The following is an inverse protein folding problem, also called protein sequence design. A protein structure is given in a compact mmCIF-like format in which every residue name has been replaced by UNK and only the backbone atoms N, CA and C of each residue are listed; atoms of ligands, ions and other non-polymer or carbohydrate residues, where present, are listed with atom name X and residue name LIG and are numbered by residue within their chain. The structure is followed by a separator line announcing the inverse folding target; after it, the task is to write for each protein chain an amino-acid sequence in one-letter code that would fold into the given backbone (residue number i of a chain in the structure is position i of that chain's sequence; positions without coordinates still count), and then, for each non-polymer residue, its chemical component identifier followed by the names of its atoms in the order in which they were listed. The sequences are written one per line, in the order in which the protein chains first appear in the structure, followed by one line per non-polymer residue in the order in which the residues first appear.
data_IF_866619869895
#
_entry.id   IF_866619869895
#
_cell.length_a   1.000
_cell.length_b   1.000
_cell.length_c   1.000
_cell.angle_alpha   90.00
_cell.angle_beta   90.00
_cell.angle_gamma   90.00
#
_symmetry.space_group_name_H-M   'P 1'
#
loop_
_entity.id
_entity.type
_entity.pdbx_description
1 polymer ?
#
# COMPACT_ATOMS: atom_id res chain seq x y z
N UNK A 1 -17.26 -50.71 40.95
CA UNK A 1 -17.38 -50.22 39.32
C UNK A 1 -18.65 -49.30 39.28
N UNK A 2 -19.52 -49.45 39.87
CA UNK A 2 -21.18 -48.29 39.95
C UNK A 2 -21.21 -47.11 40.02
N UNK A 3 -20.01 -46.07 40.65
CA UNK A 3 -19.60 -44.64 40.31
C UNK A 3 -19.31 -44.10 39.35
N UNK A 4 -19.08 -44.81 38.56
CA UNK A 4 -18.12 -44.40 37.03
C UNK A 4 -20.05 -44.44 35.96
N UNK A 5 -20.83 -45.27 36.26
CA UNK A 5 -21.94 -45.13 35.50
C UNK A 5 -22.62 -44.21 35.48
N UNK A 6 -22.58 -43.64 37.16
CA UNK A 6 -23.46 -42.06 37.47
C UNK A 6 -23.35 -40.85 36.78
N UNK A 7 -21.77 -40.83 36.93
CA UNK A 7 -21.16 -39.98 36.37
C UNK A 7 -21.46 -39.80 34.86
N UNK A 8 -21.51 -41.04 34.03
CA UNK A 8 -21.79 -40.87 32.35
C UNK A 8 -22.92 -40.62 32.21
N UNK A 9 -23.95 -40.87 33.20
CA UNK A 9 -25.41 -40.54 33.14
C UNK A 9 -25.41 -39.00 33.27
N UNK A 10 -24.78 -38.52 34.35
CA UNK A 10 -24.81 -36.99 34.53
C UNK A 10 -24.08 -36.09 33.24
N UNK A 11 -23.16 -36.70 32.83
CA UNK A 11 -22.68 -36.19 31.34
C UNK A 11 -23.48 -35.96 30.43
N UNK A 12 -24.35 -37.37 30.36
CA UNK A 12 -25.39 -37.28 29.15
C UNK A 12 -25.94 -36.50 29.17
N UNK A 13 -26.95 -36.28 30.34
CA UNK A 13 -27.99 -35.26 30.95
C UNK A 13 -27.67 -33.62 30.57
N UNK A 14 -25.87 -33.31 31.03
CA UNK A 14 -25.58 -32.19 30.41
C UNK A 14 -25.32 -31.68 29.57
N UNK A 15 -25.40 -32.82 28.03
CA UNK A 15 -25.53 -32.57 27.03
C UNK A 15 -26.38 -32.77 26.04
N UNK A 16 -27.45 -32.80 26.72
CA UNK A 16 -28.52 -32.95 26.32
C UNK A 16 -29.32 -31.72 26.60
N UNK A 17 -29.06 -31.07 27.62
CA UNK A 17 -29.29 -29.44 27.73
C UNK A 17 -28.27 -28.18 27.23
N UNK A 18 -27.25 -28.55 26.54
CA UNK A 18 -26.31 -27.95 26.06
C UNK A 18 -26.93 -26.92 24.90
N UNK A 19 -26.87 -25.92 25.04
CA UNK A 19 -27.59 -24.34 24.64
C UNK A 19 -28.69 -24.53 23.21
N UNK A 20 -29.51 -23.30 23.29
CA UNK A 20 -30.08 -23.49 21.98
C UNK A 20 -29.68 -23.27 21.14
N UNK A 21 -28.77 -23.90 19.97
CA UNK A 21 -27.63 -23.73 18.81
C UNK A 21 -29.31 -22.08 18.28
N UNK A 22 -28.16 -21.23 17.97
CA UNK A 22 -28.46 -19.74 17.35
C UNK A 22 -28.76 -20.10 16.16
N UNK A 23 -29.70 -20.67 15.55
CA UNK A 23 -30.55 -21.40 14.35
C UNK A 23 -30.39 -20.09 13.46
N UNK A 24 -29.56 -19.57 12.70
CA UNK A 24 -29.88 -18.45 11.65
C UNK A 24 -31.89 -18.99 10.91
N UNK A 25 -32.28 -17.70 11.27
CA UNK A 25 -33.57 -17.20 11.05
C UNK A 25 -33.70 -17.04 9.59
N UNK A 26 -33.77 -17.67 8.26
CA UNK A 26 -34.13 -17.86 6.95
C UNK A 26 -35.71 -16.86 7.10
N UNK A 27 -35.44 -15.69 6.21
CA UNK A 27 -36.30 -15.12 5.57
C UNK A 27 -36.49 -14.99 4.64
N UNK A 28 -37.39 -14.45 3.64
CA UNK A 28 -37.49 -14.28 2.37
C UNK A 28 -37.05 -13.38 1.75
N UNK A 29 -36.35 -13.50 0.44
CA UNK A 29 -35.80 -12.01 0.20
C UNK A 29 -36.61 -11.29 -0.12
N UNK A 30 -38.17 -10.89 -0.43
CA UNK A 30 -38.70 -10.05 -0.58
C UNK A 30 -39.53 -9.23 0.92
N UNK A 31 -39.01 -10.34 1.45
CA UNK A 31 -39.56 -9.82 3.01
C UNK A 31 -38.56 -9.17 3.80
N UNK A 32 -37.03 -9.39 3.14
CA UNK A 32 -36.04 -8.53 3.78
C UNK A 32 -35.95 -6.99 2.84
N UNK A 33 -36.26 -7.25 1.83
CA UNK A 33 -36.52 -5.96 0.33
C UNK A 33 -37.92 -5.04 1.16
N UNK A 34 -38.73 -5.41 1.33
CA UNK A 34 -40.11 -5.14 2.05
C UNK A 34 -39.43 -4.41 3.51
N UNK A 35 -38.86 -4.76 4.72
CA UNK A 35 -38.36 -4.02 5.61
C UNK A 35 -37.32 -3.47 5.09
N UNK A 36 -36.10 -2.95 4.17
CA UNK A 36 -35.42 -2.19 3.19
C UNK A 36 -36.07 -0.50 3.65
N UNK A 37 -37.29 -0.95 2.82
CA UNK A 37 -38.04 0.50 2.25
C UNK A 37 -39.14 0.85 3.41
N UNK A 38 -38.96 0.02 4.57
CA UNK A 38 -39.57 0.49 5.67
C UNK A 38 -39.88 2.21 5.87
N UNK A 39 -41.15 3.18 6.02
CA UNK A 39 -40.92 4.31 6.18
C UNK A 39 -40.88 4.81 7.75
N UNK A 40 -41.45 3.66 8.44
CA UNK A 40 -41.11 3.95 10.16
C UNK A 40 -39.74 3.21 10.54
N UNK A 41 -39.12 2.57 9.91
CA UNK A 41 -37.21 2.57 10.02
C UNK A 41 -36.68 3.50 9.61
N UNK A 42 -37.07 4.13 8.27
CA UNK A 42 -36.04 5.16 8.02
C UNK A 42 -36.40 6.23 8.65
N UNK A 43 -37.61 6.85 9.01
CA UNK A 43 -37.80 7.85 10.05
C UNK A 43 -36.85 7.26 11.90
N UNK A 44 -36.83 5.89 11.85
CA UNK A 44 -35.85 5.81 13.15
C UNK A 44 -34.31 5.70 13.19
N UNK A 45 -34.20 5.77 11.99
CA UNK A 45 -32.56 5.95 11.13
C UNK A 45 -32.36 7.15 11.74
N UNK A 46 -32.93 7.93 10.68
CA UNK A 46 -33.04 9.84 11.07
C UNK A 46 -32.79 10.16 12.30
N UNK A 47 -33.93 9.48 13.30
CA UNK A 47 -33.58 9.63 14.27
C UNK A 47 -31.96 9.16 15.45
N UNK A 48 -31.88 8.23 15.08
CA UNK A 48 -30.44 7.46 15.35
C UNK A 48 -29.35 8.46 14.97
N UNK A 49 -29.13 8.92 13.60
CA UNK A 49 -28.11 9.34 12.87
C UNK A 49 -28.19 11.16 13.81
N UNK A 50 -28.93 11.63 14.12
CA UNK A 50 -28.97 12.43 15.46
C UNK A 50 -28.26 12.40 16.44
N UNK A 51 -27.92 11.16 16.81
CA UNK A 51 -27.40 10.84 18.30
C UNK A 51 -26.04 10.53 17.62
N UNK A 52 -25.50 10.42 16.64
CA UNK A 52 -24.05 9.67 16.31
C UNK A 52 -24.02 11.25 15.71
N UNK A 53 -24.56 12.56 15.12
CA UNK A 53 -23.90 13.93 14.57
C UNK A 53 -23.49 14.31 16.06
N UNK A 54 -24.08 14.07 17.24
CA UNK A 54 -24.06 14.75 18.65
C UNK A 54 -23.10 13.48 19.50
N UNK A 55 -22.09 12.50 18.65
CA UNK A 55 -21.88 12.07 19.80
C UNK A 55 -21.92 11.26 20.90
N UNK A 56 -23.09 11.29 20.85
CA UNK A 56 -24.21 10.39 21.77
C UNK A 56 -24.39 8.87 21.27
N UNK A 57 -23.34 8.40 21.72
CA UNK A 57 -23.20 6.72 21.51
C UNK A 57 -24.08 5.82 22.26
N UNK A 58 -24.25 6.70 23.52
CA UNK A 58 -24.88 5.75 24.83
C UNK A 58 -26.50 5.77 24.29
N UNK A 59 -26.88 7.03 23.98
CA UNK A 59 -28.14 7.19 23.60
C UNK A 59 -28.58 6.21 22.23
N UNK A 60 -27.75 6.25 21.29
CA UNK A 60 -27.76 5.26 20.66
C UNK A 60 -27.54 4.15 20.49
N UNK A 61 -27.00 3.54 21.88
CA UNK A 61 -26.75 1.69 21.60
C UNK A 61 -27.99 1.41 22.44
N UNK A 62 -28.54 2.39 23.39
CA UNK A 62 -29.74 2.33 24.41
C UNK A 62 -30.90 2.24 23.09
N UNK A 63 -31.20 2.90 22.93
CA UNK A 63 -31.98 3.04 21.34
C UNK A 63 -32.24 2.13 20.40
N UNK A 64 -31.18 1.79 20.25
CA UNK A 64 -30.92 0.58 19.11
C UNK A 64 -31.23 -0.69 19.44
N UNK A 65 -31.08 -0.87 20.72
CA UNK A 65 -30.83 -2.55 21.36
C UNK A 65 -32.47 -2.02 22.22
N UNK A 66 -33.25 -1.62 21.91
CA UNK A 66 -34.34 -1.71 22.44
C UNK A 66 -35.35 -1.96 21.29
N UNK A 67 -34.87 -1.87 20.56
CA UNK A 67 -35.84 -2.42 18.90
C UNK A 67 -35.99 -3.74 18.81
N UNK A 68 -37.30 -4.88 18.37
CA UNK A 68 -37.37 -6.06 18.50
C UNK A 68 -36.90 -6.65 17.06
N UNK A 69 -36.50 -7.36 17.06
CA UNK A 69 -35.80 -8.41 15.88
C UNK A 69 -37.43 -8.79 15.08
N UNK A 70 -37.00 -8.47 13.78
CA UNK A 70 -36.15 -7.86 12.81
C UNK A 70 -35.68 -6.68 12.69
N UNK A 71 -36.55 -5.76 12.90
CA UNK A 71 -36.36 -4.26 12.67
C UNK A 71 -35.25 -3.79 13.50
N UNK A 72 -34.80 -3.98 14.56
CA UNK A 72 -33.27 -4.21 15.36
C UNK A 72 -32.12 -4.14 14.43
N UNK A 73 -31.88 -5.25 13.20
CA UNK A 73 -30.62 -5.46 12.29
C UNK A 73 -31.07 -4.80 10.58
N UNK A 74 -32.22 -4.61 10.94
CA UNK A 74 -32.58 -3.71 9.67
C UNK A 74 -32.14 -2.22 10.05
N UNK A 75 -32.04 -1.30 10.96
CA UNK A 75 -31.99 -0.15 11.52
C UNK A 75 -30.45 -0.49 12.10
N UNK A 76 -29.69 -1.70 12.56
CA UNK A 76 -28.36 -1.67 12.10
C UNK A 76 -27.37 -1.35 10.68
N UNK A 77 -28.13 -1.74 10.05
CA UNK A 77 -27.75 -2.19 8.46
C UNK A 77 -27.85 -0.64 7.79
N UNK A 78 -29.44 -0.43 8.13
CA UNK A 78 -29.41 0.90 7.23
C UNK A 78 -28.88 2.04 7.77
N UNK A 79 -28.76 2.39 9.44
CA UNK A 79 -28.10 3.23 9.75
C UNK A 79 -26.18 3.29 9.29
N UNK A 80 -25.52 2.44 9.31
CA UNK A 80 -24.30 2.37 9.02
C UNK A 80 -24.35 2.25 7.11
N UNK A 81 -25.11 1.68 6.41
CA UNK A 81 -25.19 2.33 5.41
C UNK A 81 -25.33 3.58 5.03
N UNK A 82 -26.07 4.33 5.78
CA UNK A 82 -26.32 6.04 5.68
C UNK A 82 -24.79 6.72 6.25
N UNK A 83 -24.26 5.73 6.99
CA UNK A 83 -23.20 6.43 7.24
C UNK A 83 -21.88 6.21 6.25
N UNK A 84 -22.10 5.31 5.49
CA UNK A 84 -21.21 4.65 4.21
C UNK A 84 -21.52 5.45 3.23
N UNK A 85 -22.95 5.86 2.48
CA UNK A 85 -23.41 6.62 1.53
C UNK A 85 -23.20 8.11 1.29
N UNK A 86 -23.15 8.88 2.55
CA UNK A 86 -23.00 9.88 3.05
C UNK A 86 -21.22 10.17 3.23
N UNK A 87 -20.36 9.08 3.29
CA UNK A 87 -18.95 9.33 3.71
C UNK A 87 -18.51 10.26 5.29
N UNK A 88 -19.97 9.90 6.07
CA UNK A 88 -19.59 10.50 6.97
C UNK A 88 -18.26 10.27 8.15
N UNK A 89 -17.90 11.47 8.57
CA UNK A 89 -16.25 11.44 9.32
C UNK A 89 -16.63 11.06 10.98
N UNK A 90 -15.96 9.74 10.49
CA UNK A 90 -16.57 9.20 12.27
C UNK A 90 -15.90 9.96 13.26
N UNK A 91 -16.45 10.33 14.19
CA UNK A 91 -15.38 10.87 15.73
C UNK A 91 -15.15 9.03 16.34
N UNK A 92 -14.10 9.56 17.12
CA UNK A 92 -13.25 8.24 18.60
C UNK A 92 -14.57 7.50 18.72
N UNK A 93 -15.64 8.44 19.07
CA UNK A 93 -16.73 7.29 20.11
C UNK A 93 -17.36 6.81 19.08
N UNK A 94 -18.12 7.65 17.51
CA UNK A 94 -19.11 6.70 16.79
C UNK A 94 -18.07 5.97 16.16
N UNK A 95 -16.60 5.59 15.67
CA UNK A 95 -15.81 4.56 15.44
C UNK A 95 -15.97 3.29 16.61
N UNK A 96 -15.97 3.79 18.11
CA UNK A 96 -15.90 2.32 18.88
C UNK A 96 -17.46 1.81 18.57
N UNK A 97 -18.38 2.51 18.42
CA UNK A 97 -19.77 1.95 18.16
C UNK A 97 -19.80 1.33 16.75
N UNK A 98 -19.04 1.88 15.73
CA UNK A 98 -19.23 0.69 14.76
C UNK A 98 -18.58 -0.21 14.68
N UNK A 99 -17.46 -0.14 15.29
CA UNK A 99 -16.78 -1.14 15.66
C UNK A 99 -17.27 -2.54 16.12
N UNK A 100 -18.55 -2.27 17.69
CA UNK A 100 -19.03 -3.09 17.99
C UNK A 100 -19.83 -3.83 17.27
N UNK A 101 -20.29 -2.88 16.34
CA UNK A 101 -21.31 -3.40 15.22
C UNK A 101 -20.87 -4.57 14.25
N UNK A 102 -19.14 -4.61 14.41
CA UNK A 102 -18.62 -5.84 12.90
C UNK A 102 -18.83 -6.89 14.16
N UNK A 103 -18.64 -6.64 15.38
CA UNK A 103 -18.48 -8.38 16.34
C UNK A 103 -20.07 -9.06 16.22
N UNK A 104 -20.98 -8.53 16.36
CA UNK A 104 -22.11 -9.09 16.32
C UNK A 104 -22.46 -10.22 15.08
N UNK A 105 -23.11 -11.19 15.34
CA UNK A 105 -23.65 -11.84 13.93
C UNK A 105 -25.10 -11.52 13.76
N UNK A 106 -25.15 -11.48 12.68
CA UNK A 106 -26.29 -11.57 12.26
C UNK A 106 -27.58 -12.73 12.32
N UNK A 107 -28.29 -12.30 12.69
CA UNK A 107 -29.87 -13.21 12.86
C UNK A 107 -30.67 -14.13 12.20
N UNK A 108 -31.14 -13.17 10.53
CA UNK A 108 -31.61 -13.04 9.91
C UNK A 108 -30.66 -13.94 8.56
N UNK A 109 -30.54 -14.83 8.19
CA UNK A 109 -30.59 -14.97 6.83
C UNK A 109 -31.25 -15.27 5.22
N UNK A 110 -31.23 -14.97 4.26
CA UNK A 110 -31.54 -15.01 2.75
C UNK A 110 -31.23 -15.99 2.10
N UNK A 111 -31.81 -17.27 1.45
CA UNK A 111 -31.37 -18.17 0.32
C UNK A 111 -31.44 -17.60 -0.91
N UNK A 112 -30.00 -17.44 -1.19
CA UNK A 112 -29.64 -17.17 -3.04
C UNK A 112 -28.98 -18.42 -3.55
N UNK A 113 -29.44 -18.47 -4.95
CA UNK A 113 -29.07 -19.49 -5.83
C UNK A 113 -28.51 -18.95 -7.02
N UNK A 114 -27.40 -19.56 -7.21
CA UNK A 114 -26.40 -19.23 -7.85
C UNK A 114 -25.84 -20.50 -8.42
N UNK A 115 -25.67 -20.27 -10.03
CA UNK A 115 -24.58 -21.75 -10.74
C UNK A 115 -24.73 -22.88 -10.31
N UNK A 116 -26.01 -23.14 -9.75
CA UNK A 116 -26.83 -24.64 -9.05
C UNK A 116 -26.40 -24.80 -7.95
N UNK A 117 -26.36 -24.04 -7.04
CA UNK A 117 -25.63 -23.95 -6.02
C UNK A 117 -26.79 -23.32 -5.04
N UNK A 118 -27.28 -23.39 -3.71
CA UNK A 118 -28.06 -22.74 -2.73
C UNK A 118 -26.49 -22.87 -1.83
N UNK A 119 -26.54 -20.92 -1.21
CA UNK A 119 -26.21 -20.57 -0.26
C UNK A 119 -27.05 -19.47 0.33
N UNK A 120 -26.60 -19.78 2.06
CA UNK A 120 -27.18 -18.61 2.58
C UNK A 120 -26.12 -16.72 2.89
N UNK A 121 -26.99 -16.18 3.31
CA UNK A 121 -26.07 -14.91 3.40
C UNK A 121 -27.05 -14.16 4.20
N UNK A 122 -26.14 -13.14 5.18
CA UNK A 122 -27.02 -12.47 6.03
C UNK A 122 -28.04 -11.26 5.19
N UNK A 123 -29.35 -11.23 5.52
CA UNK A 123 -30.73 -10.37 4.94
C UNK A 123 -30.34 -9.01 5.23
N UNK A 124 -29.22 -8.64 6.38
CA UNK A 124 -28.87 -7.50 6.64
C UNK A 124 -27.28 -7.21 7.02
N UNK A 125 -26.33 -7.42 6.29
CA UNK A 125 -24.81 -7.65 6.18
C UNK A 125 -24.40 -6.32 7.08
N UNK A 126 -24.81 -5.85 8.26
CA UNK A 126 -24.15 -4.87 8.90
C UNK A 126 -22.95 -4.89 9.20
N UNK A 127 -22.24 -6.19 9.44
CA UNK A 127 -20.76 -6.53 9.93
C UNK A 127 -20.08 -5.94 9.00
N UNK A 128 -20.34 -6.52 7.55
CA UNK A 128 -20.26 -6.06 6.63
C UNK A 128 -19.74 -4.19 6.04
N UNK A 129 -20.62 -3.76 6.22
CA UNK A 129 -20.56 -2.21 6.29
C UNK A 129 -19.55 -1.56 7.35
N UNK A 130 -20.05 -2.00 8.60
CA UNK A 130 -18.94 -1.69 10.13
C UNK A 130 -17.26 -2.09 9.65
N UNK A 131 -17.10 -3.07 9.09
CA UNK A 131 -15.72 -3.85 8.91
C UNK A 131 -15.25 -2.65 7.67
N UNK A 132 -16.48 -1.99 6.94
CA UNK A 132 -15.71 -1.18 5.60
C UNK A 132 -15.12 0.27 6.05
N UNK A 133 -16.10 0.88 7.28
CA UNK A 133 -16.22 2.12 7.35
C UNK A 133 -15.64 2.22 8.71
N UNK A 134 -15.46 0.99 9.61
CA UNK A 134 -13.71 1.48 10.30
C UNK A 134 -12.62 0.98 9.75
N UNK A 135 -12.48 0.31 8.67
CA UNK A 135 -11.02 0.55 7.71
C UNK A 135 -10.85 1.94 7.27
N UNK A 136 -11.94 2.39 6.54
CA UNK A 136 -11.40 4.11 6.14
C UNK A 136 -11.15 4.69 7.16
N UNK A 137 -11.89 4.99 8.43
CA UNK A 137 -11.67 5.13 9.56
C UNK A 137 -10.22 5.22 9.92
N UNK A 138 -9.84 4.18 10.06
CA UNK A 138 -8.37 3.60 10.62
C UNK A 138 -7.40 4.09 9.82
N UNK A 139 -7.44 3.95 8.11
CA UNK A 139 -6.97 4.68 7.26
C UNK A 139 -7.09 6.37 6.97
N UNK A 140 -7.77 7.06 6.97
CA UNK A 140 -8.12 8.49 7.35
C UNK A 140 -6.77 9.03 8.77
N UNK A 141 -7.50 8.29 9.99
CA UNK A 141 -6.51 8.91 11.09
C UNK A 141 -5.22 8.55 10.62
N UNK A 142 -4.79 7.25 10.68
CA UNK A 142 -3.50 7.21 10.11
C UNK A 142 -2.61 8.46 9.38
N UNK A 143 -3.80 8.55 8.11
CA UNK A 143 -3.17 9.72 7.14
C UNK A 143 -2.92 11.08 8.02
N UNK A 144 -4.14 11.60 8.61
CA UNK A 144 -4.01 12.79 9.46
C UNK A 144 -2.68 12.79 10.59
N UNK A 145 -2.38 11.70 10.91
CA UNK A 145 -1.49 12.07 12.16
C UNK A 145 -0.04 11.59 11.69
N UNK A 146 0.13 10.96 10.17
CA UNK A 146 1.56 10.84 9.97
C UNK A 146 1.42 12.60 9.11
N UNK A 147 0.88 13.16 8.33
CA UNK A 147 0.54 14.27 7.78
C UNK A 147 0.92 15.31 9.03
N UNK A 148 0.30 15.22 10.00
CA UNK A 148 0.61 15.82 11.05
C UNK A 148 1.51 16.47 11.81
N UNK A 149 2.33 15.10 12.27
CA UNK A 149 3.94 14.81 13.05
C UNK A 149 5.08 15.50 11.40
N UNK A 150 4.66 15.22 10.45
CA UNK A 150 5.69 15.59 9.34
C UNK A 150 5.67 16.74 9.28
N UNK A 151 4.42 17.36 9.03
CA UNK A 151 4.79 18.95 9.41
C UNK A 151 4.74 19.93 9.95
N UNK A 152 4.63 19.56 11.43
CA UNK A 152 4.85 19.88 12.85
C UNK A 152 6.37 19.19 13.11
N UNK A 153 7.47 18.90 11.86
CA UNK A 153 8.65 17.77 12.04
C UNK A 153 9.14 17.08 13.16
N UNK A 154 7.95 16.20 14.11
CA UNK A 154 8.15 15.82 14.73
C UNK A 154 8.05 14.20 14.52
N UNK A 155 7.85 14.01 13.01
CA UNK A 155 7.56 12.26 12.45
C UNK A 155 9.31 12.17 12.41
N UNK A 156 10.10 10.82 13.27
CA UNK A 156 10.97 10.46 13.51
C UNK A 156 11.06 9.13 12.78
N UNK A 157 11.39 9.01 11.26
CA UNK A 157 11.17 8.26 10.44
C UNK A 157 11.63 6.69 11.04
N UNK A 158 13.01 6.56 11.69
CA UNK A 158 13.30 5.06 12.12
C UNK A 158 12.32 4.76 13.37
N UNK A 159 12.07 5.70 14.14
CA UNK A 159 11.28 5.09 15.15
C UNK A 159 9.81 4.78 14.15
N UNK A 160 9.01 5.68 13.83
CA UNK A 160 7.96 4.97 13.46
C UNK A 160 7.93 4.45 11.99
N UNK A 161 9.31 3.96 11.10
CA UNK A 161 9.32 2.74 10.23
C UNK A 161 10.02 1.86 11.17
N UNK A 162 9.37 1.52 12.58
CA UNK A 162 9.64 0.41 13.39
C UNK A 162 8.23 -0.27 13.37
N UNK A 163 8.31 -2.29 13.74
CA UNK A 163 7.74 -2.77 14.40
C UNK A 163 7.36 -3.67 13.70
N UNK A 164 6.23 -4.81 13.36
CA UNK A 164 5.74 -5.27 12.88
C UNK A 164 6.21 -5.38 11.20
N UNK A 165 6.77 -6.44 10.57
CA UNK A 165 6.38 -6.58 9.03
C UNK A 165 4.77 -5.71 8.44
N UNK A 166 4.19 -6.22 8.85
CA UNK A 166 2.68 -5.87 8.54
C UNK A 166 2.62 -4.31 8.42
N UNK A 167 3.12 -3.47 9.90
CA UNK A 167 2.99 -2.58 10.12
C UNK A 167 4.11 -1.12 9.42
N UNK A 168 5.53 -2.08 9.27
CA UNK A 168 6.03 -0.96 8.67
C UNK A 168 5.68 -1.00 7.14
N UNK A 169 5.48 -2.11 6.21
CA UNK A 169 4.87 -2.24 4.67
C UNK A 169 3.53 -1.10 5.09
N UNK A 170 2.55 -1.02 6.10
CA UNK A 170 1.38 -0.31 5.66
C UNK A 170 2.03 1.04 5.81
N UNK A 171 3.02 1.50 6.73
CA UNK A 171 3.78 2.51 6.95
C UNK A 171 4.32 3.10 5.84
N UNK A 172 5.01 2.32 5.41
CA UNK A 172 5.70 2.49 4.25
C UNK A 172 4.71 3.13 2.78
N UNK A 173 4.04 2.30 2.56
CA UNK A 173 2.58 2.44 1.59
C UNK A 173 1.92 4.14 1.70
N UNK A 174 1.88 4.39 3.05
CA UNK A 174 1.20 5.69 3.63
C UNK A 174 2.13 6.82 3.62
N UNK A 175 3.35 6.89 3.81
CA UNK A 175 4.30 7.54 3.22
C UNK A 175 4.31 7.60 1.82
N UNK A 176 4.77 6.77 1.17
CA UNK A 176 4.84 6.53 -0.30
C UNK A 176 3.67 7.84 -1.04
N UNK A 177 2.30 7.02 -0.56
CA UNK A 177 1.14 8.20 -1.07
C UNK A 177 0.59 9.41 -0.48
N UNK A 178 1.31 9.60 0.42
CA UNK A 178 1.54 11.17 0.76
C UNK A 178 2.41 12.03 0.96
N UNK A 179 3.57 11.61 0.69
CA UNK A 179 4.77 12.05 0.38
C UNK A 179 4.54 13.48 -0.38
N UNK A 180 4.19 13.33 -1.70
CA UNK A 180 3.76 14.56 -2.38
C UNK A 180 2.83 15.35 -2.00
N UNK A 181 2.01 15.19 -1.10
CA UNK A 181 1.13 16.13 -0.55
C UNK A 181 2.09 17.25 0.32
N UNK A 182 2.87 17.26 0.99
CA UNK A 182 3.56 17.71 2.38
C UNK A 182 3.98 19.21 1.88
N UNK A 183 4.46 19.94 2.75
CA UNK A 183 4.80 21.06 2.84
C UNK A 183 6.42 20.75 2.05
N UNK A 184 7.21 21.45 1.39
CA UNK A 184 8.39 21.66 1.15
C UNK A 184 9.55 21.25 2.38
N UNK A 185 8.80 22.22 3.47
CA UNK A 185 9.94 22.36 4.66
C UNK A 185 9.61 20.69 5.66
N UNK A 186 8.87 19.95 5.46
CA UNK A 186 8.03 18.89 5.74
C UNK A 186 9.11 17.82 4.86
N UNK A 187 8.58 18.40 3.79
CA UNK A 187 9.79 17.20 2.55
C UNK A 187 10.96 16.93 2.77
N UNK A 188 12.07 18.47 3.31
CA UNK A 188 13.21 18.44 3.99
C UNK A 188 13.55 17.90 4.99
N UNK A 189 12.31 18.21 5.90
CA UNK A 189 12.92 17.06 7.33
C UNK A 189 12.89 15.93 6.93
N UNK A 190 12.28 15.62 6.74
CA UNK A 190 12.07 13.66 5.88
C UNK A 190 13.51 13.29 5.15
N UNK A 191 13.98 14.05 4.48
CA UNK A 191 14.63 13.92 3.89
C UNK A 191 16.40 13.85 4.27
N UNK A 192 16.44 14.87 5.62
CA UNK A 192 17.55 15.40 6.31
C UNK A 192 17.79 14.17 6.78
N UNK A 193 16.76 13.52 8.01
CA UNK A 193 16.64 12.32 8.33
C UNK A 193 17.52 11.04 7.61
N UNK A 194 17.49 10.68 6.63
CA UNK A 194 18.05 9.97 6.05
C UNK A 194 19.68 10.13 5.62
N UNK A 195 19.68 11.81 4.51
CA UNK A 195 20.94 11.83 4.59
C UNK A 195 22.11 12.56 5.39
N UNK A 196 21.56 13.88 6.38
CA UNK A 196 23.30 13.73 7.55
C UNK A 196 22.83 13.04 8.46
N UNK A 197 21.74 11.58 8.93
CA UNK A 197 22.46 10.65 9.55
C UNK A 197 23.15 9.64 9.09
N UNK A 198 24.77 9.16 10.22
CA UNK A 198 25.29 8.53 9.77
C UNK A 198 24.66 7.06 9.51
N UNK A 199 24.74 6.88 8.25
CA UNK A 199 23.87 5.70 7.34
C UNK A 199 24.28 4.22 7.29
N UNK A 200 24.87 4.24 8.58
CA UNK A 200 25.11 2.84 9.49
C UNK A 200 23.83 1.97 9.62
N UNK A 201 22.82 2.45 10.09
CA UNK A 201 22.03 1.69 11.29
C UNK A 201 20.69 1.13 10.34
N UNK A 202 20.14 2.24 9.83
CA UNK A 202 18.91 1.89 9.07
C UNK A 202 18.65 2.68 7.85
N UNK A 203 17.89 1.69 7.03
CA UNK A 203 17.30 2.65 5.83
C UNK A 203 15.95 2.49 5.29
N UNK A 204 14.64 2.80 4.75
CA UNK A 204 13.73 2.07 4.70
C UNK A 204 13.75 1.15 3.18
N UNK A 205 12.63 0.76 3.05
CA UNK A 205 12.79 0.15 1.79
C UNK A 205 13.20 1.16 0.49
N UNK A 206 13.28 0.21 -0.88
CA UNK A 206 13.82 0.71 -1.90
C UNK A 206 12.82 1.24 -2.55
N UNK A 207 11.51 1.19 -2.34
CA UNK A 207 10.56 1.76 -3.22
C UNK A 207 10.22 3.34 -2.05
N UNK A 208 10.23 3.36 -1.05
CA UNK A 208 10.49 4.54 -0.41
C UNK A 208 11.40 5.51 -0.93
N UNK A 209 12.47 4.76 -0.63
CA UNK A 209 13.66 5.96 -1.41
C UNK A 209 14.12 6.34 -2.70
N UNK A 210 13.49 5.17 -2.97
CA UNK A 210 13.20 6.04 -4.95
C UNK A 210 11.84 7.02 -4.76
N UNK A 211 11.15 6.81 -4.18
CA UNK A 211 9.93 7.84 -4.35
C UNK A 211 10.06 9.11 -3.62
N UNK A 212 10.78 9.30 -2.82
CA UNK A 212 11.01 10.28 -2.17
C UNK A 212 12.35 10.87 -2.41
N UNK A 213 12.99 10.27 -3.46
CA UNK A 213 14.52 11.06 -4.14
C UNK A 213 14.27 11.03 -5.31
N UNK A 214 12.81 10.67 -6.10
CA UNK A 214 11.95 11.01 -7.59
C UNK A 214 11.17 12.57 -6.93
N UNK A 215 10.63 12.98 -5.80
CA UNK A 215 9.78 14.04 -5.62
C UNK A 215 10.66 15.04 -4.77
N UNK A 216 11.34 14.66 -4.28
CA UNK A 216 12.46 15.70 -3.95
C UNK A 216 13.89 16.41 -4.65
N UNK A 217 13.85 15.51 -5.74
CA UNK A 217 14.88 15.62 -6.60
C UNK A 217 16.38 15.30 -6.05
N UNK A 218 16.49 15.05 -4.72
CA UNK A 218 17.54 14.45 -4.30
C UNK A 218 18.83 13.71 -4.53
N UNK A 219 19.91 14.33 -4.98
CA UNK A 219 21.39 13.60 -5.25
C UNK A 219 21.26 12.62 -4.13
N UNK A 220 21.74 12.82 -2.84
CA UNK A 220 21.91 12.61 -2.17
C UNK A 220 21.24 10.87 -2.00
N UNK A 221 19.43 11.34 -1.96
CA UNK A 221 18.70 9.96 -1.57
C UNK A 221 19.36 9.01 -2.89
N UNK A 222 19.22 9.64 -3.52
CA UNK A 222 19.64 8.76 -4.74
C UNK A 222 21.33 7.92 -5.30
N UNK A 223 22.19 8.62 -4.45
CA UNK A 223 23.31 7.97 -3.92
C UNK A 223 23.17 7.29 -2.71
N UNK A 224 21.98 7.05 -2.06
CA UNK A 224 21.94 6.40 -0.90
C UNK A 224 21.06 4.95 -1.92
N UNK A 225 20.09 5.26 -2.32
CA UNK A 225 19.52 3.92 -3.22
C UNK A 225 20.05 3.00 -4.02
N UNK A 226 21.28 3.82 -5.08
CA UNK A 226 22.49 3.15 -5.81
C UNK A 226 23.36 2.59 -4.55
N UNK A 227 23.57 2.68 -3.39
CA UNK A 227 24.58 2.03 -2.77
C UNK A 227 23.60 0.28 -2.00
N UNK A 228 22.24 0.42 -1.99
CA UNK A 228 21.59 -0.53 -1.84
C UNK A 228 21.77 -1.41 -2.99
N UNK A 229 21.45 -3.38 -2.05
CA UNK A 229 21.25 -4.06 -3.36
C UNK A 229 20.22 -3.72 -3.76
N UNK A 230 19.98 -4.17 -5.15
CA UNK A 230 19.35 -3.70 -6.35
C UNK A 230 17.81 -5.06 -5.88
N UNK A 231 16.59 -4.23 -6.57
CA UNK A 231 16.05 -5.43 -6.39
C UNK A 231 14.64 -4.45 -7.49
N UNK A 232 13.14 -4.84 -7.53
CA UNK A 232 12.17 -4.42 -8.59
C UNK A 232 12.35 -2.77 -8.67
N UNK A 233 12.15 -2.36 -7.88
CA UNK A 233 11.86 -1.15 -7.40
C UNK A 233 13.07 -0.12 -7.69
N UNK A 234 14.22 -0.19 -7.66
CA UNK A 234 15.60 -0.02 -7.94
C UNK A 234 15.76 -0.06 -9.68
N UNK A 235 15.23 -1.37 -10.32
CA UNK A 235 15.44 -1.39 -11.78
C UNK A 235 14.25 -0.65 -12.26
N UNK A 236 12.84 -0.65 -11.39
CA UNK A 236 11.68 0.49 -12.27
C UNK A 236 12.21 1.86 -12.37
N UNK A 237 12.78 2.64 -10.80
CA UNK A 237 12.93 3.97 -11.23
C UNK A 237 14.27 4.65 -11.98
N UNK A 238 15.33 3.14 -12.24
CA UNK A 238 16.28 3.51 -13.74
C UNK A 238 15.58 3.24 -15.02
N UNK A 239 14.69 2.50 -15.74
CA UNK A 239 13.74 3.11 -16.21
C UNK A 239 12.89 4.09 -16.52
N UNK A 240 12.67 4.65 -15.43
CA UNK A 240 11.52 5.61 -15.12
C UNK A 240 12.69 7.13 -15.88
N UNK A 241 14.31 6.94 -15.26
CA UNK A 241 14.85 7.95 -15.57
C UNK A 241 15.28 7.87 -16.45
N UNK A 242 15.43 6.57 -17.38
CA UNK A 242 16.01 6.49 -18.86
C UNK A 242 14.49 7.05 -19.53
N UNK A 243 13.63 7.17 -19.43
CA UNK A 243 12.66 7.83 -20.16
C UNK A 243 12.28 9.03 -19.73
N UNK A 244 12.76 10.08 -18.85
CA UNK A 244 12.81 11.28 -18.53
C UNK A 244 13.84 12.42 -18.93
N UNK A 245 15.04 11.36 -19.49
CA UNK A 245 15.91 12.09 -20.17
C UNK A 245 16.58 13.66 -19.46
N UNK A 246 16.22 13.97 -18.61
CA UNK A 246 16.52 14.85 -18.27
C UNK A 246 17.80 15.25 -17.72
N UNK A 247 19.09 15.93 -17.71
CA UNK A 247 20.40 15.63 -17.34
C UNK A 247 20.39 15.56 -16.39
N UNK A 248 19.39 15.79 -14.65
CA UNK A 248 19.49 15.12 -13.30
C UNK A 248 19.31 13.34 -13.91
N UNK A 249 18.65 13.31 -14.90
CA UNK A 249 18.31 11.77 -14.97
C UNK A 249 19.48 10.84 -15.58
N UNK A 250 20.26 11.56 -16.50
CA UNK A 250 21.21 11.12 -17.13
C UNK A 250 22.22 11.06 -15.84
N UNK A 251 22.28 11.97 -15.22
CA UNK A 251 23.73 11.84 -14.08
C UNK A 251 23.32 10.76 -12.70
N UNK A 252 22.16 10.53 -12.74
CA UNK A 252 21.58 9.31 -11.54
C UNK A 252 21.73 7.88 -12.41
N UNK A 253 21.73 7.99 -13.77
CA UNK A 253 21.60 6.40 -14.46
C UNK A 253 23.17 6.26 -14.48
N UNK A 254 23.99 7.29 -15.08
CA UNK A 254 25.49 7.34 -14.70
C UNK A 254 25.90 6.91 -13.53
N UNK A 255 25.56 7.63 -12.37
CA UNK A 255 25.61 7.08 -10.89
C UNK A 255 25.30 5.36 -10.74
N UNK A 256 24.46 4.96 -10.72
CA UNK A 256 23.55 3.89 -10.70
C UNK A 256 24.36 2.55 -10.98
N UNK A 257 25.22 2.75 -12.19
CA UNK A 257 25.95 2.24 -13.35
C UNK A 257 26.99 1.86 -12.48
N UNK A 258 27.48 2.39 -11.39
CA UNK A 258 28.60 1.79 -10.33
C UNK A 258 27.81 0.74 -9.27
N UNK A 259 27.07 0.15 -9.29
CA UNK A 259 26.36 -0.57 -8.18
C UNK A 259 25.89 -1.37 -9.48
N UNK A 260 27.23 -3.08 -9.13
CA UNK A 260 27.32 -4.18 -9.83
C UNK A 260 25.96 -4.97 -10.70
N UNK A 261 25.02 -4.83 -9.29
CA UNK A 261 23.54 -5.38 -9.57
C UNK A 261 22.85 -4.33 -10.68
N UNK A 262 23.40 -3.64 -11.03
CA UNK A 262 22.04 -2.28 -12.07
C UNK A 262 23.21 -1.90 -13.16
N UNK A 263 24.17 -2.14 -12.82
CA UNK A 263 25.66 -1.67 -14.32
C UNK A 263 25.09 -2.10 -15.47
N UNK A 264 24.90 -3.47 -15.67
CA UNK A 264 24.39 -3.55 -17.00
C UNK A 264 23.07 -3.37 -17.86
N UNK A 265 21.91 -3.00 -16.84
CA UNK A 265 20.62 -2.33 -17.12
C UNK A 265 21.22 -0.66 -17.28
N UNK A 266 21.54 -0.37 -16.54
CA UNK A 266 22.06 1.08 -16.65
C UNK A 266 22.92 1.65 -18.32
N UNK A 267 23.71 0.75 -17.99
CA UNK A 267 24.77 0.89 -19.60
C UNK A 267 23.74 0.50 -20.39
N UNK A 268 22.77 -0.08 -20.80
CA UNK A 268 21.89 -0.53 -21.48
C UNK A 268 21.37 0.73 -21.75
N UNK A 269 20.38 0.90 -21.00
CA UNK A 269 19.56 2.33 -20.88
C UNK A 269 20.23 3.51 -21.72
N UNK A 270 21.43 3.91 -21.13
CA UNK A 270 22.19 4.81 -21.85
C UNK A 270 22.71 4.60 -23.15
N UNK A 271 23.06 3.19 -23.59
CA UNK A 271 23.46 3.12 -25.13
C UNK A 271 22.70 2.90 -26.19
N UNK A 272 21.20 2.79 -25.55
CA UNK A 272 19.87 2.89 -26.82
C UNK A 272 18.93 3.89 -26.84
N UNK A 273 19.68 5.40 -26.17
CA UNK A 273 19.52 7.21 -26.48
C UNK A 273 19.97 7.09 -27.91
N UNK A 274 18.71 7.57 -28.69
CA UNK A 274 19.41 8.26 -29.48
C UNK A 274 18.36 9.75 -30.00
N UNK A 275 19.60 10.82 -30.32
CA UNK A 275 20.52 10.93 -30.26
C UNK A 275 21.35 10.93 -28.73
N UNK A 276 22.79 10.19 -29.18
CA UNK A 276 23.38 10.06 -27.71
C UNK A 276 24.09 11.99 -27.22
N UNK A 277 23.04 11.88 -26.00
CA UNK A 277 23.69 13.04 -25.43
C UNK A 277 25.19 13.06 -25.27
N UNK A 278 25.90 14.51 -24.89
CA UNK A 278 27.09 15.04 -25.01
C UNK A 278 28.10 14.13 -23.82
N UNK A 279 26.99 14.20 -22.50
CA UNK A 279 27.69 13.77 -21.26
C UNK A 279 27.53 12.22 -21.44
N UNK A 280 26.95 11.80 -21.84
CA UNK A 280 26.55 10.35 -22.38
C UNK A 280 27.38 9.37 -22.70
N UNK A 281 28.28 10.28 -24.14
CA UNK A 281 29.14 9.50 -24.68
C UNK A 281 30.81 9.77 -23.92
N UNK A 282 30.97 10.85 -22.97
CA UNK A 282 31.82 10.70 -22.49
C UNK A 282 32.08 10.10 -21.11
N UNK A 283 31.01 9.61 -21.31
CA UNK A 283 30.57 8.46 -19.96
C UNK A 283 31.28 7.06 -20.51
N UNK A 284 30.09 7.17 -21.15
CA UNK A 284 30.68 6.08 -22.27
C UNK A 284 31.87 5.15 -23.19
N UNK A 285 32.56 6.28 -23.00
CA UNK A 285 33.61 6.19 -23.54
C UNK A 285 35.02 5.97 -22.29
N UNK A 286 34.73 6.56 -21.17
CA UNK A 286 35.08 5.98 -19.96
C UNK A 286 35.30 4.71 -19.67
N UNK A 287 33.53 4.51 -19.94
CA UNK A 287 33.38 2.64 -19.48
C UNK A 287 34.16 1.57 -20.08
N UNK A 288 34.16 2.27 -21.79
CA UNK A 288 35.13 1.88 -22.62
C UNK A 288 36.23 1.04 -22.50
N UNK A 289 36.89 2.08 -21.76
CA UNK A 289 38.20 1.82 -20.71
C UNK A 289 38.72 1.05 -20.04
N UNK A 290 37.26 0.85 -19.31
CA UNK A 290 37.69 -0.36 -18.38
C UNK A 290 37.51 -1.99 -19.15
N UNK A 291 38.03 -2.67 -18.37
CA UNK A 291 38.62 -3.56 -19.32
C UNK A 291 37.16 -5.18 -18.79
N UNK A 292 36.58 -4.92 -18.31
CA UNK A 292 35.38 -5.88 -18.18
C UNK A 292 34.13 -5.23 -18.45
N UNK A 293 34.06 -3.84 -18.79
CA UNK A 293 32.29 -3.32 -19.22
C UNK A 293 33.13 -2.96 -21.00
N UNK A 294 34.31 -2.98 -21.41
CA UNK A 294 34.34 -2.68 -22.78
C UNK A 294 33.41 -3.22 -24.18
N UNK A 295 33.65 -4.60 -23.86
CA UNK A 295 33.22 -5.44 -24.89
C UNK A 295 31.61 -5.57 -25.18
N UNK A 296 30.78 -5.28 -23.55
CA UNK A 296 29.63 -5.13 -23.34
C UNK A 296 28.99 -3.93 -23.88
N UNK A 297 30.19 -2.70 -23.70
CA UNK A 297 29.36 -1.36 -24.01
C UNK A 297 29.64 -1.29 -25.54
N UNK A 298 30.48 -1.53 -25.97
CA UNK A 298 30.44 -1.81 -27.52
C UNK A 298 29.55 -2.39 -28.25
N UNK A 299 29.40 -3.57 -27.73
CA UNK A 299 27.94 -4.51 -28.05
C UNK A 299 26.70 -3.97 -28.21
N UNK A 300 26.60 -3.21 -26.87
CA UNK A 300 25.28 -2.25 -26.89
C UNK A 300 25.36 -1.42 -27.99
N UNK A 301 25.76 -0.57 -27.83
CA UNK A 301 26.44 0.62 -29.08
C UNK A 301 25.81 0.29 -30.32
N UNK A 302 26.93 -0.38 -30.51
CA UNK A 302 26.49 -1.33 -32.36
C UNK A 302 25.15 -1.74 -32.28
N UNK A 303 24.44 -2.59 -31.57
CA UNK A 303 23.19 -3.13 -31.19
C UNK A 303 22.16 -1.80 -31.61
N UNK A 304 22.51 -0.36 -31.56
CA UNK A 304 21.49 0.53 -30.76
C UNK A 304 21.46 1.70 -32.53
N UNK A 305 22.59 1.11 -32.97
CA UNK A 305 22.78 1.87 -33.82
C UNK A 305 24.24 2.65 -34.10
N UNK A 306 24.82 3.02 -32.87
CA UNK A 306 26.11 3.42 -32.89
C UNK A 306 27.50 3.04 -33.15
N UNK A 307 26.82 2.21 -34.13
CA UNK A 307 28.94 1.55 -34.56
C UNK A 307 29.43 2.45 -35.41
N UNK A 308 28.71 3.39 -36.08
CA UNK A 308 29.99 4.60 -36.55
C UNK A 308 30.78 5.05 -35.88
N UNK A 309 29.50 5.51 -34.87
CA UNK A 309 30.52 6.25 -33.57
C UNK A 309 31.77 5.51 -32.93
N UNK A 310 31.53 4.34 -32.79
CA UNK A 310 32.21 3.57 -31.98
C UNK A 310 33.83 3.55 -32.66
N UNK A 311 33.43 3.10 -34.05
CA UNK A 311 34.55 3.12 -34.94
C UNK A 311 35.40 4.50 -35.07
N UNK A 312 34.85 5.50 -35.21
CA UNK A 312 35.63 6.74 -35.13
C UNK A 312 36.02 7.72 -33.54
N UNK A 313 35.91 6.69 -32.40
CA UNK A 313 36.31 6.63 -31.01
C UNK A 313 37.52 6.09 -31.25
N UNK A 314 37.76 4.34 -32.19
CA UNK A 314 38.96 3.70 -31.76
C UNK A 314 39.74 4.29 -32.70
N UNK A 315 39.52 4.89 -33.47
CA UNK A 315 41.21 5.64 -34.56
C UNK A 315 41.00 6.88 -33.62
N UNK A 316 40.71 7.59 -32.82
CA UNK A 316 41.02 8.72 -32.03
C UNK A 316 41.52 9.00 -30.74
N UNK A 317 40.91 7.60 -30.00
CA UNK A 317 41.05 7.88 -28.67
C UNK A 317 42.11 6.29 -28.42
N UNK A 318 43.07 6.50 -27.49
CA UNK A 318 43.89 5.83 -26.91
C UNK A 318 43.33 5.34 -25.36
N UNK A 319 42.50 5.35 -25.21
CA UNK A 319 41.84 5.45 -23.19
C UNK A 319 41.09 4.12 -23.65
N UNK A 320 40.24 4.19 -24.87
CA UNK A 320 39.71 2.89 -24.91
C UNK A 320 40.40 2.01 -25.34
N UNK A 321 39.81 0.39 -24.72
CA UNK A 321 40.48 -0.94 -24.62
C UNK A 321 40.36 -1.45 -26.48
N UNK A 322 40.94 -1.18 -27.00
CA UNK A 322 40.65 -0.91 -28.88
C UNK A 322 40.42 -2.61 -29.27
N UNK A 323 41.57 -3.36 -28.68
CA UNK A 323 41.46 -4.75 -29.09
C UNK A 323 40.30 -5.74 -28.80
N UNK A 324 39.59 -5.66 -27.37
CA UNK A 324 38.36 -5.40 -26.38
C UNK A 324 37.07 -4.90 -28.06
N UNK A 325 37.37 -3.51 -28.00
CA UNK A 325 35.88 -3.37 -28.82
C UNK A 325 36.21 -3.83 -30.32
N UNK A 326 37.11 -3.98 -30.58
CA UNK A 326 37.13 -4.40 -32.27
C UNK A 326 36.55 -6.08 -32.23
N UNK A 327 36.83 -6.59 -31.18
CA UNK A 327 36.41 -7.86 -30.85
C UNK A 327 34.89 -8.06 -30.88
N UNK A 328 34.87 -7.38 -30.00
CA UNK A 328 33.23 -7.05 -29.82
C UNK A 328 32.45 -6.77 -31.15
N UNK A 329 32.91 -5.67 -31.65
CA UNK A 329 32.53 -5.19 -33.13
C UNK A 329 32.12 -6.75 -34.51
N UNK A 330 32.95 -7.20 -34.53
CA UNK A 330 33.31 -8.25 -35.39
C UNK A 330 32.42 -10.09 -34.90
N UNK A 331 31.34 -9.91 -33.95
CA UNK A 331 30.54 -10.72 -33.65
C UNK A 331 29.20 -10.29 -33.77
#
# INVERSE_FOLDING_TARGET
MQHGMLSSLLLYLTLLFSTPAWSAKEMAQKEAELWLESPQLNQKVSQLMVYIENDDTDSLNFSLNRLAFPQQEVVRYLLLNELEQTNFILSSKVAMFVESQQKLSPTYVVLEKGDGYEFTVPAFNFPAISSRLIKQWKQNHSTLDFVLKAESKDLILVEWLSGSAHEVQRRETLLVDEFDSLSPAATTFLVEQLTESSVTQWLPSTQVLAHMARSSESEELYDLLWKMRADYFSQQELERLASNRSDFSLRQIMTAAGNPSLNQQALSLLTKMDPLPENVKIFLVQRMGVAEEASYVARQLAQHGHGQWVRDILSTNSSVKSSLVQQALSK
#
